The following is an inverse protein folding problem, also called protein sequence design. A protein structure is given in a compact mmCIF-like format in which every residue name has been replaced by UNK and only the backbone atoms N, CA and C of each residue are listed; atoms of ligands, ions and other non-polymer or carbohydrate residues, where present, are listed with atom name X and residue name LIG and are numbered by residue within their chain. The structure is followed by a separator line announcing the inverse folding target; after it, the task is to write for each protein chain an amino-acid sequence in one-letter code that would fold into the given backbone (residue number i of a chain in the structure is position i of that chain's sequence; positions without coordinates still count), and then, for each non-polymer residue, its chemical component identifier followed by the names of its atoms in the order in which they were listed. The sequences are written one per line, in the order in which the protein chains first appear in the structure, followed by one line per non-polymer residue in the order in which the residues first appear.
data_IF_216322640297
#
_entry.id   IF_216322640297
#
_cell.length_a   1.000
_cell.length_b   1.000
_cell.length_c   1.000
_cell.angle_alpha   90.00
_cell.angle_beta   90.00
_cell.angle_gamma   90.00
#
_symmetry.space_group_name_H-M   'P 1'
#
loop_
_entity.id
_entity.type
_entity.pdbx_description
1 polymer ?
#
# COMPACT_ATOMS: atom_id res chain seq x y z
N UNK A 1 -12.09 -11.63 10.97
CA UNK A 1 -11.66 -10.56 11.74
C UNK A 1 -9.95 -10.93 11.66
N UNK A 2 -9.25 -10.12 10.60
CA UNK A 2 -7.92 -10.32 11.23
C UNK A 2 -7.83 -9.02 11.80
N UNK A 3 -6.89 -9.82 12.97
CA UNK A 3 -6.21 -8.78 13.88
C UNK A 3 -4.81 -8.20 13.53
N UNK A 4 -5.06 -6.88 13.35
CA UNK A 4 -3.59 -7.05 13.06
C UNK A 4 -2.49 -6.89 13.79
N UNK A 5 -0.90 -7.60 14.05
CA UNK A 5 -0.36 -7.67 14.96
C UNK A 5 0.39 -6.35 14.71
N UNK A 6 0.68 -5.62 15.09
CA UNK A 6 1.10 -4.12 15.76
C UNK A 6 2.96 -5.05 16.19
N UNK A 7 3.70 -5.25 15.39
CA UNK A 7 5.60 -5.23 15.24
C UNK A 7 5.62 -3.55 15.49
N UNK A 8 5.76 -3.59 16.73
CA UNK A 8 6.78 -2.38 17.28
C UNK A 8 7.51 -2.75 17.53
N UNK A 9 8.55 -2.17 17.09
CA UNK A 9 10.40 -2.28 17.26
C UNK A 9 10.53 -1.52 18.35
N UNK A 10 11.35 -2.13 19.11
CA UNK A 10 11.14 -1.67 20.30
C UNK A 10 12.60 -1.00 20.59
N UNK A 11 13.13 0.07 20.85
CA UNK A 11 14.75 0.97 20.69
C UNK A 11 15.50 1.21 19.62
N UNK A 12 14.40 1.39 18.33
CA UNK A 12 15.22 2.22 17.57
C UNK A 12 14.17 3.92 17.48
N UNK A 13 15.08 4.87 17.70
CA UNK A 13 14.12 6.18 17.67
C UNK A 13 14.50 6.02 16.08
N UNK A 14 13.76 5.97 15.47
CA UNK A 14 13.96 5.73 13.70
C UNK A 14 12.90 7.14 13.74
N UNK A 15 13.28 8.48 13.66
CA UNK A 15 12.87 9.48 13.26
C UNK A 15 13.50 9.09 11.59
N UNK A 16 12.18 9.34 10.57
CA UNK A 16 12.87 9.02 9.30
C UNK A 16 14.05 10.39 8.80
N UNK A 17 14.97 10.17 8.48
CA UNK A 17 15.64 11.53 8.20
C UNK A 17 15.32 12.00 6.94
N UNK A 18 13.84 10.81 5.86
CA UNK A 18 13.13 11.34 4.66
C UNK A 18 12.16 11.46 4.88
N UNK A 19 10.68 12.35 4.62
CA UNK A 19 10.09 12.42 4.67
C UNK A 19 8.42 11.90 3.91
N UNK A 20 9.27 10.54 3.25
CA UNK A 20 8.93 10.10 2.02
C UNK A 20 8.80 8.24 1.79
N UNK A 21 9.88 8.10 3.07
CA UNK A 21 10.29 6.42 3.13
C UNK A 21 9.02 5.60 2.96
N UNK A 22 7.83 6.26 4.48
CA UNK A 22 6.38 4.99 3.75
C UNK A 22 5.87 4.86 2.65
N UNK A 23 6.09 6.09 1.57
CA UNK A 23 4.91 6.04 0.84
C UNK A 23 6.17 5.63 -0.35
N UNK A 24 7.43 5.77 -0.32
CA UNK A 24 8.43 4.92 -0.94
C UNK A 24 7.95 3.43 -1.15
N UNK A 25 8.25 3.00 0.26
CA UNK A 25 8.13 1.31 0.71
C UNK A 25 6.70 1.05 -0.04
N UNK A 26 5.35 1.86 0.41
CA UNK A 26 4.43 1.39 0.08
C UNK A 26 4.17 1.42 -1.78
N UNK A 27 4.76 2.17 -2.05
CA UNK A 27 4.53 2.33 -3.79
C UNK A 27 5.90 1.25 -4.25
N UNK A 28 6.87 0.67 -3.44
CA UNK A 28 7.55 -0.51 -4.15
C UNK A 28 6.94 -1.55 -3.67
N UNK A 29 5.96 -2.07 -2.86
CA UNK A 29 5.49 -3.23 -2.08
C UNK A 29 4.58 -3.00 -3.52
N UNK A 30 3.41 -1.84 -3.43
CA UNK A 30 1.95 -2.30 -4.69
C UNK A 30 2.42 -2.72 -5.65
N UNK A 31 3.89 -2.00 -6.11
CA UNK A 31 4.33 -1.85 -8.05
C UNK A 31 4.89 -3.59 -7.19
N UNK A 32 5.51 -4.18 -7.25
CA UNK A 32 5.87 -5.67 -7.42
C UNK A 32 4.46 -6.34 -7.22
N UNK A 33 3.55 -6.55 -5.56
CA UNK A 33 2.57 -7.08 -5.54
C UNK A 33 1.35 -7.55 -6.15
N UNK A 34 0.77 -6.14 -7.58
CA UNK A 34 0.19 -5.78 -9.03
C UNK A 34 0.85 -6.71 -9.60
N UNK A 35 2.36 -6.67 -10.23
CA UNK A 35 2.82 -7.51 -10.97
C UNK A 35 2.84 -9.14 -10.62
N UNK A 36 2.86 -9.49 -9.41
CA UNK A 36 2.81 -11.28 -9.31
C UNK A 36 1.19 -11.72 -8.94
N UNK A 37 0.35 -10.96 -8.73
CA UNK A 37 -1.35 -11.37 -8.60
C UNK A 37 -1.77 -10.88 -8.91
N UNK A 38 -2.20 -9.71 -10.16
CA UNK A 38 -3.08 -9.36 -10.61
C UNK A 38 -2.97 -10.08 -11.89
N UNK A 39 -4.56 -10.51 -12.35
CA UNK A 39 -4.56 -11.33 -13.76
C UNK A 39 -4.72 -10.54 -14.46
N UNK A 40 -5.27 -9.01 -14.65
CA UNK A 40 -5.62 -8.10 -15.57
C UNK A 40 -4.21 -7.87 -16.46
N UNK A 41 -3.50 -8.50 -17.25
CA UNK A 41 -1.97 -7.91 -17.64
C UNK A 41 -2.00 -6.38 -18.32
N UNK A 42 -1.73 -5.25 -18.50
CA UNK A 42 -1.49 -4.65 -19.29
C UNK A 42 -2.97 -3.42 -19.17
N UNK A 43 -3.75 -3.70 -18.35
CA UNK A 43 -4.97 -3.06 -17.96
C UNK A 43 -4.94 -2.18 -16.90
N UNK A 44 -5.28 -0.84 -16.82
CA UNK A 44 -4.84 0.45 -15.77
C UNK A 44 -6.12 -0.03 -14.99
N UNK A 45 -5.57 0.11 -12.94
CA UNK A 45 -6.98 0.34 -12.48
C UNK A 45 -8.14 0.80 -12.78
N UNK A 46 -7.41 2.10 -13.02
CA UNK A 46 -8.88 2.97 -13.63
C UNK A 46 -9.86 2.10 -14.67
N UNK A 47 -9.50 1.68 -15.65
CA UNK A 47 -10.08 1.11 -16.75
C UNK A 47 -10.64 -0.47 -16.41
N UNK A 48 -10.31 -0.54 -15.39
CA UNK A 48 -10.51 -2.36 -14.57
C UNK A 48 -12.19 -2.58 -14.16
N UNK A 49 -12.62 -3.65 -15.36
CA UNK A 49 -14.23 -3.82 -14.78
C UNK A 49 -14.31 -4.38 -13.20
N UNK A 50 -13.39 -4.49 -13.00
CA UNK A 50 -13.64 -5.01 -10.72
C UNK A 50 -12.84 -4.22 -10.12
N UNK A 51 -12.50 -3.19 -10.21
CA UNK A 51 -11.68 -1.71 -9.49
C UNK A 51 -12.53 -1.75 -8.61
N UNK A 52 -13.59 -1.34 -8.47
CA UNK A 52 -14.79 -1.03 -7.50
C UNK A 52 -14.91 -2.19 -6.27
N UNK A 53 -14.21 -3.49 -6.72
CA UNK A 53 -14.40 -4.73 -5.59
C UNK A 53 -13.17 -5.17 -5.29
N UNK A 54 -11.59 -4.87 -6.04
CA UNK A 54 -10.38 -5.12 -6.14
C UNK A 54 -9.79 -4.67 -4.59
N UNK A 55 -9.34 -6.05 -3.76
CA UNK A 55 -8.62 -5.20 -2.40
C UNK A 55 -7.25 -4.31 -3.19
N UNK A 56 -6.90 -4.80 -4.00
CA UNK A 56 -5.23 -3.95 -4.23
C UNK A 56 -6.09 -2.92 -4.75
N UNK A 57 -6.69 -2.53 -5.32
CA UNK A 57 -7.27 -0.75 -5.66
C UNK A 57 -7.62 -0.46 -4.87
N UNK A 58 -8.57 -0.44 -3.64
CA UNK A 58 -9.07 -0.12 -2.74
C UNK A 58 -7.68 0.17 -2.12
N UNK A 59 -6.37 -0.58 -1.47
CA UNK A 59 -5.19 -0.51 -0.87
C UNK A 59 -4.14 0.32 -1.22
N UNK A 60 -3.50 0.03 -2.41
CA UNK A 60 -2.78 0.51 -2.97
C UNK A 60 -2.81 1.89 -4.04
N UNK A 61 -3.99 1.54 -4.86
CA UNK A 61 -4.69 2.75 -6.39
C UNK A 61 -5.55 4.09 -4.98
N UNK A 62 -6.12 3.64 -4.67
CA UNK A 62 -7.44 4.61 -3.87
C UNK A 62 -6.46 6.19 -2.64
N UNK A 63 -6.93 6.65 -3.56
CA UNK A 63 -6.25 7.66 -2.84
C UNK A 63 -7.46 8.50 -2.15
N UNK A 64 -7.36 7.57 -0.97
CA UNK A 64 -8.39 8.39 -0.13
C UNK A 64 -7.17 9.75 0.76
N UNK A 65 -8.49 10.38 1.00
CA UNK A 65 -7.53 12.24 1.87
C UNK A 65 -7.17 11.96 3.14
N UNK A 66 -6.80 10.85 3.77
CA UNK A 66 -6.24 10.09 4.73
C UNK A 66 -5.31 8.79 3.82
N UNK A 67 -4.45 7.96 4.19
CA UNK A 67 -4.35 6.67 4.06
C UNK A 67 -4.82 5.99 5.14
N UNK A 68 -5.57 5.21 5.76
CA UNK A 68 -5.85 4.50 6.69
C UNK A 68 -4.71 2.97 7.11
N UNK A 69 -3.87 3.24 5.90
CA UNK A 69 -2.29 2.32 6.78
C UNK A 69 -1.19 3.32 5.68
N UNK A 70 -1.17 4.37 6.11
CA UNK A 70 0.02 5.30 5.98
C UNK A 70 0.87 4.87 7.18
N UNK A 71 2.12 4.52 6.83
CA UNK A 71 3.41 4.21 7.64
C UNK A 71 4.23 5.32 8.18
N UNK A 72 3.37 6.12 9.25
CA UNK A 72 3.97 7.65 9.58
C UNK A 72 4.95 6.73 10.69
N UNK A 73 6.02 6.05 9.95
CA UNK A 73 7.29 5.67 10.48
C UNK A 73 8.01 7.48 10.60
#
# INVERSE_FOLDING_TARGET
MLKYLEAGVHGIDLKPSYPFIGSTIRGAFGYALRQVYCPYIGVNCEECGISERCVYNEFFENVSDTPNFRLDI
#
